data_IF_344221428511
#
_entry.id   IF_344221428511
#
_cell.length_a   1.000
_cell.length_b   1.000
_cell.length_c   1.000
_cell.angle_alpha   90.00
_cell.angle_beta   90.00
_cell.angle_gamma   90.00
#
_symmetry.space_group_name_H-M   'P 1'
#
loop_
_entity.id
_entity.type
_entity.pdbx_description
1 polymer ?
#
# COMPACT_ATOMS: atom_id res chain seq x y z
N UNK A 1 2.17 -4.18 -4.43
CA UNK A 1 1.23 -4.68 -3.57
C UNK A 1 1.89 -5.89 -2.88
N UNK A 2 2.85 -7.08 -4.52
CA UNK A 2 3.33 -8.08 -3.62
C UNK A 2 4.35 -8.04 -2.68
N UNK A 3 5.54 -7.38 -2.58
CA UNK A 3 6.19 -7.13 -1.49
C UNK A 3 5.71 -6.31 -0.28
N UNK A 4 4.77 -6.00 -0.39
CA UNK A 4 4.31 -5.72 0.83
C UNK A 4 3.19 -6.83 1.41
N UNK A 5 2.61 -7.77 0.91
CA UNK A 5 1.93 -8.81 1.27
C UNK A 5 3.16 -9.55 1.64
N UNK A 6 4.10 -9.15 1.02
CA UNK A 6 5.40 -10.66 1.59
C UNK A 6 6.44 -10.17 2.78
N UNK A 7 6.20 -8.75 2.82
CA UNK A 7 6.38 -8.00 4.32
C UNK A 7 5.88 -8.68 4.93
N UNK A 8 4.68 -8.05 5.57
CA UNK A 8 3.43 -8.50 6.45
C UNK A 8 3.91 -10.42 6.20
N UNK A 9 3.31 -11.16 5.35
CA UNK A 9 4.00 -12.40 5.93
C UNK A 9 5.19 -12.54 6.16
N UNK A 10 6.20 -12.18 6.19
CA UNK A 10 7.69 -12.54 6.88
C UNK A 10 7.65 -12.46 8.14
N UNK A 11 6.45 -11.20 8.70
CA UNK A 11 6.30 -10.88 10.29
C UNK A 11 5.34 -11.48 10.66
N UNK A 12 5.23 -12.39 10.37
CA UNK A 12 4.17 -13.83 10.63
C UNK A 12 3.09 -13.39 10.73
N UNK A 13 2.37 -12.74 9.97
CA UNK A 13 1.11 -12.27 9.96
C UNK A 13 0.48 -13.82 9.42
N UNK A 14 -1.10 -14.26 9.63
CA UNK A 14 -1.84 -15.03 8.55
C UNK A 14 -1.85 -14.10 7.40
N UNK A 15 -1.82 -15.23 6.38
CA UNK A 15 -2.19 -14.72 4.77
C UNK A 15 -2.78 -14.18 4.29
N UNK A 16 -4.59 -14.45 4.74
CA UNK A 16 -5.65 -13.88 4.09
C UNK A 16 -5.51 -12.46 4.78
N UNK A 17 -5.44 -11.87 6.02
CA UNK A 17 -4.97 -11.05 6.76
C UNK A 17 -4.12 -10.41 6.01
N UNK A 18 -2.25 -10.53 5.84
CA UNK A 18 -1.23 -10.21 5.24
C UNK A 18 -2.30 -9.56 3.63
N UNK A 19 -2.99 -10.38 2.99
CA UNK A 19 -3.09 -10.11 2.01
C UNK A 19 -4.28 -8.48 1.98
N UNK A 20 -5.03 -8.82 2.99
CA UNK A 20 -6.20 -7.88 3.29
C UNK A 20 -5.72 -6.42 3.50
N UNK A 21 -4.59 -6.15 4.68
CA UNK A 21 -4.15 -5.61 4.85
C UNK A 21 -3.37 -4.52 4.04
N UNK A 22 -2.17 -5.50 3.27
CA UNK A 22 -1.67 -5.47 2.26
C UNK A 22 -2.67 -4.34 1.24
N UNK A 23 -3.29 -4.74 0.73
CA UNK A 23 -4.06 -5.05 0.07
C UNK A 23 -5.41 -3.09 0.22
N UNK A 24 -5.12 -2.47 1.24
CA UNK A 24 -5.93 -1.89 1.87
C UNK A 24 -5.02 -0.60 2.21
N UNK A 25 -3.45 -0.96 2.83
CA UNK A 25 -2.85 0.26 2.88
C UNK A 25 -1.82 0.73 1.61
N UNK A 26 -2.21 -0.52 0.20
CA UNK A 26 -1.67 -0.04 -0.72
C UNK A 26 -2.71 0.94 -1.69
N UNK A 27 -3.74 0.92 -1.54
CA UNK A 27 -4.74 1.52 -2.01
C UNK A 27 -5.38 2.53 -1.54
N UNK A 28 -5.47 2.95 -0.17
CA UNK A 28 -4.94 4.46 0.16
C UNK A 28 -4.02 4.77 -0.06
N UNK A 29 -2.23 4.34 0.29
CA UNK A 29 -1.42 4.87 -0.51
C UNK A 29 -1.56 5.94 -1.61
N UNK A 30 -2.44 4.76 -2.89
CA UNK A 30 -2.43 5.02 -4.17
C UNK A 30 -3.28 6.06 -4.28
N UNK A 31 -4.11 6.49 -3.21
CA UNK A 31 -5.31 7.41 -3.22
C UNK A 31 -4.49 9.02 -2.65
N UNK A 32 -3.74 8.43 -1.87
CA UNK A 32 -2.99 9.75 -1.24
C UNK A 32 -1.57 10.39 -2.69
N UNK A 33 -1.22 9.22 -3.46
CA UNK A 33 -0.53 9.83 -4.46
C UNK A 33 -1.08 10.67 -5.24
N UNK A 34 -2.81 10.03 -5.99
CA UNK A 34 -3.12 10.69 -6.45
C UNK A 34 -3.93 11.90 -6.30
N UNK A 35 -3.98 12.47 -5.23
CA UNK A 35 -4.33 13.85 -4.82
C UNK A 35 -2.97 14.33 -4.96
N UNK A 36 -1.47 14.15 -5.18
CA UNK A 36 -0.91 15.02 -5.87
C UNK A 36 -0.39 14.89 -6.82
N UNK A 37 -0.46 13.69 -7.56
CA UNK A 37 0.21 13.69 -8.67
C UNK A 37 -0.88 13.67 -10.22
N UNK A 38 -2.50 13.30 -9.49
CA UNK A 38 -3.50 13.08 -10.43
C UNK A 38 -3.71 11.66 -10.32
N UNK A 39 -4.80 11.13 -11.19
CA UNK A 39 -5.02 9.66 -10.93
C UNK A 39 -4.37 8.84 -11.93
N UNK A 40 -4.07 9.41 -13.15
CA UNK A 40 -3.87 9.07 -14.29
C UNK A 40 -2.01 9.24 -14.12
N UNK A 41 -1.75 10.10 -13.35
CA UNK A 41 -0.19 9.91 -13.27
C UNK A 41 0.16 9.48 -12.17
N UNK A 42 -0.15 8.76 -11.53
CA UNK A 42 0.32 7.88 -10.09
C UNK A 42 1.36 6.59 -11.03
N UNK A 43 2.80 6.81 -10.57
CA UNK A 43 3.37 5.63 -10.45
C UNK A 43 3.75 4.61 -9.18
N UNK A 44 4.05 3.26 -9.75
CA UNK A 44 4.59 2.33 -8.13
C UNK A 44 5.86 3.54 -7.41
N UNK A 45 6.42 4.21 -7.87
CA UNK A 45 7.55 4.94 -6.80
C UNK A 45 6.33 6.07 -5.81
N UNK A 46 5.60 6.68 -6.17
CA UNK A 46 4.52 7.70 -5.83
C UNK A 46 3.83 6.76 -4.44
N UNK A 47 3.44 5.87 -4.77
CA UNK A 47 2.68 4.31 -4.19
C UNK A 47 3.36 4.22 -2.79
N UNK A 48 4.83 4.03 -2.89
CA UNK A 48 5.94 3.58 -2.08
C UNK A 48 6.09 4.78 -1.00
N UNK A 49 6.10 5.85 -1.49
CA UNK A 49 6.80 7.15 -0.87
C UNK A 49 5.25 7.52 0.02
N UNK A 50 4.12 7.09 -0.37
CA UNK A 50 2.93 7.54 0.41
C UNK A 50 2.63 6.22 1.14
N UNK A 51 3.11 5.12 1.23
CA UNK A 51 3.05 4.22 2.04
C UNK A 51 2.26 4.43 3.01
N UNK A 52 3.80 5.05 3.86
CA UNK A 52 3.68 5.12 5.92
C UNK A 52 2.15 5.88 5.94
N UNK A 53 1.93 6.54 5.17
CA UNK A 53 -0.04 7.31 5.83
C UNK A 53 -0.63 6.29 4.91
N UNK A 54 -0.81 4.81 4.39
CA UNK A 54 -1.47 4.40 3.95
C UNK A 54 -2.00 3.37 5.20
N UNK A 55 -1.27 2.84 6.02
CA UNK A 55 -1.29 2.30 7.17
C UNK A 55 -2.34 3.02 8.57
N UNK A 56 -2.37 4.66 8.33
CA UNK A 56 -2.74 4.99 9.31
C UNK A 56 -4.52 4.94 9.34
N UNK A 57 -4.58 5.31 10.04
CA UNK A 57 -6.39 5.28 10.58
C UNK A 57 -7.26 6.06 9.59
#
# INVERSE_FOLDING_TARGET
LSGLIGALLAKGMDAFEAAALGTVAHARAGHLAAARHGADHVIAGDVIDALPAGFSR
#
